data_IF_826426533667
#
_entry.id   IF_826426533667
#
_cell.length_a   1.000
_cell.length_b   1.000
_cell.length_c   1.000
_cell.angle_alpha   90.00
_cell.angle_beta   90.00
_cell.angle_gamma   90.00
#
_symmetry.space_group_name_H-M   'P 1'
#
loop_
_entity.id
_entity.type
_entity.pdbx_description
1 polymer ?
#
# COMPACT_ATOMS: atom_id res chain seq x y z
N UNK A 1 -9.73 -10.46 -10.16
CA UNK A 1 -9.22 -9.66 -9.08
C UNK A 1 -8.06 -8.99 -9.11
N UNK A 2 -7.25 -9.29 -9.99
CA UNK A 2 -6.03 -8.38 -10.40
C UNK A 2 -6.56 -6.99 -10.90
N UNK A 3 -7.46 -6.86 -11.54
CA UNK A 3 -8.85 -5.54 -11.87
C UNK A 3 -9.23 -4.69 -10.80
N UNK A 4 -9.47 -5.60 -10.11
CA UNK A 4 -10.70 -5.29 -9.00
C UNK A 4 -9.22 -4.40 -8.06
N UNK A 5 -8.59 -4.71 -7.61
CA UNK A 5 -7.22 -4.33 -6.54
C UNK A 5 -6.76 -3.02 -7.31
N UNK A 6 -6.64 -2.88 -8.43
CA UNK A 6 -5.92 -2.53 -8.91
C UNK A 6 -6.94 -0.98 -9.28
N UNK A 7 -8.20 -1.28 -9.64
CA UNK A 7 -9.33 -0.07 -9.45
C UNK A 7 -9.66 0.56 -8.71
N UNK A 8 -9.51 -0.60 -7.42
CA UNK A 8 -9.83 0.30 -6.40
C UNK A 8 -8.76 0.91 -5.55
N UNK A 9 -7.41 0.53 -5.67
CA UNK A 9 -6.16 1.49 -4.85
C UNK A 9 -6.40 2.69 -5.68
N UNK A 10 -6.50 2.58 -7.01
CA UNK A 10 -6.39 3.76 -7.93
C UNK A 10 -7.39 5.11 -7.35
N UNK A 11 -9.03 4.41 -7.76
CA UNK A 11 -10.02 5.22 -6.95
C UNK A 11 -9.99 5.78 -4.92
N UNK A 12 -9.17 4.63 -4.48
CA UNK A 12 -8.44 5.18 -2.94
C UNK A 12 -7.71 6.34 -3.16
N UNK A 13 -6.96 6.07 -4.05
CA UNK A 13 -5.63 7.41 -4.14
C UNK A 13 -6.42 8.65 -4.39
N UNK A 14 -7.75 8.64 -5.27
CA UNK A 14 -7.97 9.88 -5.80
C UNK A 14 -8.99 10.55 -4.55
N UNK A 15 -9.62 9.50 -3.59
CA UNK A 15 -10.23 9.54 -2.57
C UNK A 15 -9.44 10.25 -1.68
N UNK A 16 -8.16 9.79 -1.21
CA UNK A 16 -7.27 10.63 -0.59
C UNK A 16 -6.70 11.50 -0.87
N UNK A 17 -6.50 11.75 -2.05
CA UNK A 17 -6.21 13.03 -2.83
C UNK A 17 -7.21 14.38 -2.52
N UNK A 18 -8.37 13.97 -2.49
CA UNK A 18 -9.64 15.04 -2.69
C UNK A 18 -9.87 15.15 -0.82
N UNK A 19 -9.47 14.18 -0.15
CA UNK A 19 -10.00 14.47 1.19
C UNK A 19 -8.72 15.42 1.93
N UNK A 20 -7.93 15.24 1.56
CA UNK A 20 -6.51 16.19 1.55
C UNK A 20 -6.82 17.77 1.32
N UNK A 21 -7.17 17.41 0.04
CA UNK A 21 -7.33 18.53 -0.96
C UNK A 21 -8.68 19.43 -0.22
N UNK A 22 -9.77 18.94 0.14
CA UNK A 22 -11.30 19.91 0.43
C UNK A 22 -11.31 19.17 1.42
N UNK A 23 -11.08 18.52 2.17
CA UNK A 23 -12.00 18.13 3.60
C UNK A 23 -10.54 18.93 4.54
N UNK A 24 -9.52 18.76 3.94
CA UNK A 24 -8.43 19.84 5.09
C UNK A 24 -8.79 19.03 6.50
N UNK A 25 -8.18 17.75 6.72
CA UNK A 25 -8.66 17.50 8.25
C UNK A 25 -7.49 18.24 8.96
N UNK A 26 -6.74 18.85 9.08
CA UNK A 26 -6.02 19.63 9.82
C UNK A 26 -6.00 21.01 10.34
N UNK A 27 -7.52 21.54 9.42
CA UNK A 27 -7.60 23.20 9.87
C UNK A 27 -8.68 23.10 11.02
N UNK A 28 -8.82 21.70 11.64
CA UNK A 28 -9.88 21.96 13.15
C UNK A 28 -11.15 22.22 12.72
N UNK A 29 -12.07 21.98 11.61
CA UNK A 29 -13.29 22.29 11.47
C UNK A 29 -13.54 21.02 10.63
N UNK A 30 -15.35 20.68 10.89
CA UNK A 30 -15.98 19.97 10.21
C UNK A 30 -16.10 20.17 8.80
N UNK A 31 -15.53 19.16 8.11
CA UNK A 31 -16.09 19.44 6.48
C UNK A 31 -17.34 19.15 5.65
N UNK A 32 -17.63 19.46 4.75
CA UNK A 32 -18.75 18.47 4.18
C UNK A 32 -18.41 17.58 3.09
N UNK A 33 -17.01 17.20 3.30
CA UNK A 33 -16.12 16.33 2.39
C UNK A 33 -15.54 15.78 3.54
N UNK A 34 -16.03 15.20 4.71
CA UNK A 34 -14.69 14.54 5.81
C UNK A 34 -15.31 13.06 5.49
N UNK A 35 -16.50 12.84 4.76
CA UNK A 35 -17.35 11.41 4.26
C UNK A 35 -16.05 10.55 2.98
N UNK A 36 -14.78 11.61 2.57
CA UNK A 36 -13.90 11.15 1.40
C UNK A 36 -12.79 10.18 2.52
N UNK A 37 -12.91 10.25 3.66
CA UNK A 37 -11.70 9.43 4.75
C UNK A 37 -12.66 8.41 4.76
N UNK A 38 -13.78 7.99 4.94
CA UNK A 38 -14.45 7.03 5.42
C UNK A 38 -14.45 6.52 3.96
N UNK A 39 -14.74 6.80 2.84
CA UNK A 39 -15.17 6.43 1.77
C UNK A 39 -13.48 5.81 0.90
N UNK A 40 -12.54 6.54 1.12
CA UNK A 40 -11.17 6.24 1.46
C UNK A 40 -10.65 4.41 1.59
N UNK A 41 -11.08 4.74 3.28
CA UNK A 41 -11.12 3.57 4.00
C UNK A 41 -11.71 2.34 4.00
N UNK A 42 -13.07 2.40 3.25
CA UNK A 42 -13.49 1.50 2.90
C UNK A 42 -13.06 1.02 1.19
N UNK A 43 -12.60 1.63 0.25
CA UNK A 43 -11.81 1.39 -0.72
C UNK A 43 -10.77 0.11 -0.66
N UNK A 44 -10.08 1.02 0.42
CA UNK A 44 -9.00 0.29 1.03
C UNK A 44 -8.98 -1.44 1.79
N UNK A 45 -10.20 -1.75 2.29
CA UNK A 45 -10.90 -2.60 2.47
C UNK A 45 -11.31 -3.44 0.99
N UNK A 46 -11.85 -3.14 -0.08
CA UNK A 46 -12.05 -4.32 -0.78
C UNK A 46 -10.96 -3.96 -1.62
N UNK A 47 -10.03 -3.24 -1.90
CA UNK A 47 -8.32 -3.23 -2.35
C UNK A 47 -7.49 -4.38 -2.36
N UNK A 48 -7.39 -4.38 -0.82
CA UNK A 48 -6.70 -5.52 -0.06
C UNK A 48 -7.31 -7.02 0.03
N UNK A 49 -8.37 -6.98 0.29
CA UNK A 49 -9.10 -8.11 -0.02
C UNK A 49 -9.03 -8.98 -1.21
N UNK A 50 -8.70 -7.90 -2.22
CA UNK A 50 -8.96 -8.61 -4.04
C UNK A 50 -7.46 -8.80 -4.06
N UNK A 51 -6.40 -7.78 -3.46
CA UNK A 51 -4.69 -8.41 -3.31
C UNK A 51 -4.94 -9.90 -3.07
N UNK A 52 -5.43 -10.55 -1.52
CA UNK A 52 -4.84 -11.57 -1.37
C UNK A 52 -5.47 -12.94 -2.65
N UNK A 53 -6.35 -12.71 -2.99
CA UNK A 53 -6.22 -14.24 -4.16
C UNK A 53 -5.07 -13.68 -5.08
N UNK A 54 -4.91 -12.36 -5.67
CA UNK A 54 -3.76 -12.28 -6.49
C UNK A 54 -2.74 -12.28 -6.00
N UNK A 55 -2.13 -12.39 -4.94
CA UNK A 55 -0.53 -12.85 -4.16
C UNK A 55 -0.83 -14.54 -4.26
N UNK A 56 -1.78 -14.94 -4.22
CA UNK A 56 -2.34 -16.65 -3.92
C UNK A 56 -1.57 -17.18 -5.35
N UNK A 57 -2.43 -16.34 -6.40
CA UNK A 57 -2.11 -16.95 -7.70
C UNK A 57 -0.80 -16.58 -8.43
N UNK A 58 -0.04 -15.23 -8.38
CA UNK A 58 0.89 -14.98 -8.37
C UNK A 58 2.05 -16.40 -7.45
N UNK A 59 2.02 -16.87 -6.24
CA UNK A 59 2.40 -17.69 -5.76
C UNK A 59 2.56 -18.99 -6.78
N UNK A 60 1.28 -19.04 -7.00
CA UNK A 60 1.58 -20.46 -8.05
C UNK A 60 2.27 -20.23 -8.92
N UNK A 61 2.97 -19.58 -9.70
CA UNK A 61 3.71 -18.40 -11.07
C UNK A 61 5.22 -18.22 -10.79
N UNK A 62 5.57 -18.38 -9.36
CA UNK A 62 6.45 -17.96 -9.04
C UNK A 62 7.35 -19.12 -7.86
N UNK A 63 7.88 -20.67 -8.29
CA UNK A 63 8.19 -20.99 -7.93
C UNK A 63 9.86 -20.79 -6.91
N UNK A 64 9.47 -21.73 -5.58
CA UNK A 64 10.65 -21.28 -4.55
C UNK A 64 10.07 -21.30 -3.12
N UNK A 65 11.25 -21.61 -2.31
CA UNK A 65 10.67 -21.18 -0.75
C UNK A 65 9.69 -19.84 -0.31
N UNK A 66 11.34 -18.74 -1.22
CA UNK A 66 11.17 -17.39 -0.60
C UNK A 66 9.65 -16.76 -0.85
N UNK A 67 9.19 -17.23 -2.11
CA UNK A 67 7.85 -16.85 -2.71
C UNK A 67 6.80 -17.24 -2.02
N UNK A 68 7.19 -18.62 -1.18
CA UNK A 68 5.96 -19.01 -0.34
C UNK A 68 5.90 -18.91 0.91
N UNK A 69 6.93 -18.34 1.21
CA UNK A 69 7.22 -17.73 2.65
C UNK A 69 6.51 -15.93 2.57
N UNK A 70 7.22 -15.39 1.73
CA UNK A 70 7.06 -14.18 1.24
C UNK A 70 5.36 -13.66 1.19
N UNK A 71 4.70 -14.63 0.41
CA UNK A 71 3.16 -14.74 0.11
C UNK A 71 2.29 -14.97 1.33
N UNK A 72 2.55 -16.16 2.34
CA UNK A 72 2.12 -16.40 3.48
C UNK A 72 1.84 -15.11 4.35
N UNK A 73 3.28 -14.99 4.82
CA UNK A 73 3.38 -13.28 5.60
C UNK A 73 2.62 -12.17 5.29
N UNK A 74 2.85 -11.70 3.54
CA UNK A 74 2.03 -10.83 3.29
C UNK A 74 0.46 -10.65 3.09
N UNK A 75 0.16 -12.24 2.91
CA UNK A 75 -1.35 -12.39 2.83
C UNK A 75 -1.91 -12.25 4.36
N UNK A 76 -1.53 -12.79 5.43
CA UNK A 76 -1.47 -12.32 6.64
C UNK A 76 -1.43 -10.27 7.03
N UNK A 77 -0.47 -9.71 6.72
CA UNK A 77 -0.40 -8.31 6.62
C UNK A 77 -1.97 -7.96 5.37
N UNK A 78 -2.08 -8.31 4.48
CA UNK A 78 -3.27 -7.97 3.82
C UNK A 78 -4.49 -8.07 4.43
N UNK A 79 -4.55 -9.20 5.44
CA UNK A 79 -5.91 -9.61 6.04
C UNK A 79 -5.91 -8.70 7.01
N UNK A 80 -4.57 -8.51 7.46
CA UNK A 80 -4.42 -7.37 8.95
C UNK A 80 -4.77 -5.85 8.51
N UNK A 81 -4.74 -5.40 7.41
CA UNK A 81 -5.10 -4.56 7.16
C UNK A 81 -6.71 -4.15 6.38
N UNK A 82 -7.28 -5.55 5.76
CA UNK A 82 -8.56 -5.00 6.14
C UNK A 82 -9.47 -5.43 6.74
N UNK A 83 -9.01 -6.05 8.45
CA UNK A 83 -9.29 -6.17 9.72
C UNK A 83 -9.44 -4.88 10.53
N UNK A 84 -8.03 -4.05 9.94
CA UNK A 84 -7.64 -2.87 10.68
C UNK A 84 -8.88 -1.57 10.29
N UNK A 85 -8.67 -1.90 9.10
CA UNK A 85 -9.49 -0.84 8.19
C UNK A 85 -11.50 -0.87 8.68
N UNK A 86 -11.62 -2.57 8.62
CA UNK A 86 -12.48 -2.40 9.16
C UNK A 86 -13.42 -1.94 10.23
N UNK A 87 -12.62 -2.22 11.33
CA UNK A 87 -12.38 -1.75 12.97
C UNK A 87 -12.59 -0.28 12.88
N UNK A 88 -11.83 0.43 12.14
CA UNK A 88 -11.63 2.24 11.64
C UNK A 88 -13.26 2.52 11.23
N UNK A 89 -13.42 1.93 10.33
CA UNK A 89 -15.11 2.43 9.34
C UNK A 89 -15.92 1.94 10.28
N UNK A 90 -16.05 1.11 11.28
CA UNK A 90 -16.69 0.74 12.39
C UNK A 90 -17.22 1.59 13.47
N UNK A 91 -16.02 2.46 13.84
CA UNK A 91 -15.76 3.12 14.83
C UNK A 91 -14.93 1.82 16.32
N UNK A 92 -14.72 0.98 16.05
CA UNK A 92 -14.04 -0.10 17.24
C UNK A 92 -12.61 0.55 17.62
N UNK A 93 -11.86 1.23 16.76
CA UNK A 93 -10.76 1.84 17.04
C UNK A 93 -10.53 2.88 16.25
N UNK A 94 -9.73 4.26 17.46
CA UNK A 94 -9.75 5.45 16.19
C UNK A 94 -8.81 5.68 15.91
N UNK A 95 -8.71 6.24 14.45
CA UNK A 95 -7.34 6.35 13.62
C UNK A 95 -5.96 6.75 14.20
N UNK A 96 -5.58 7.48 15.14
CA UNK A 96 -4.37 7.76 16.09
C UNK A 96 -3.61 6.20 16.42
N UNK A 97 -4.74 4.83 16.68
CA UNK A 97 -4.19 4.03 17.50
C UNK A 97 -4.02 2.83 15.87
N UNK A 98 -4.71 3.24 15.11
CA UNK A 98 -5.13 2.42 13.66
C UNK A 98 -3.67 2.77 12.81
N UNK A 99 -3.29 3.64 12.59
CA UNK A 99 -2.61 4.32 11.62
C UNK A 99 -1.00 3.53 11.82
N UNK A 100 -0.27 3.46 13.07
CA UNK A 100 0.57 2.42 13.23
C UNK A 100 0.75 1.02 12.80
N UNK A 101 -0.18 0.12 13.00
CA UNK A 101 -0.56 -1.04 13.18
C UNK A 101 -0.78 -0.84 11.41
N UNK A 102 -1.67 -0.15 10.52
CA UNK A 102 -1.68 -0.07 9.31
C UNK A 102 -0.38 0.07 8.70
N UNK A 103 0.48 0.84 8.79
CA UNK A 103 1.71 1.29 8.44
C UNK A 103 3.00 -0.21 8.25
N UNK A 104 2.42 -0.34 9.31
CA UNK A 104 3.42 -1.58 9.87
C UNK A 104 2.84 -2.74 8.60
N UNK A 105 1.86 -3.15 8.40
CA UNK A 105 1.19 -4.00 7.56
C UNK A 105 1.09 -3.64 6.47
N UNK A 106 1.28 -2.71 5.66
CA UNK A 106 1.53 -2.16 4.46
C UNK A 106 3.45 -2.21 4.34
N UNK A 107 3.90 -1.68 5.24
CA UNK A 107 5.72 -2.34 4.86
C UNK A 107 5.86 -3.46 4.68
N UNK A 108 5.04 -4.65 5.42
CA UNK A 108 5.18 -5.78 5.09
C UNK A 108 4.50 -6.33 3.79
N UNK A 109 3.65 -5.39 3.22
CA UNK A 109 2.93 -5.73 2.22
C UNK A 109 4.05 -5.82 1.06
N UNK A 110 4.79 -4.17 0.88
CA UNK A 110 5.85 -3.72 -0.03
C UNK A 110 7.06 -4.60 0.05
N UNK A 111 7.15 -5.13 1.14
CA UNK A 111 8.30 -6.33 1.32
C UNK A 111 7.94 -8.01 0.51
N UNK A 112 6.67 -7.90 0.70
CA UNK A 112 6.17 -9.15 -0.16
C UNK A 112 6.27 -8.86 -1.76
N UNK A 113 6.04 -7.71 -1.87
CA UNK A 113 5.72 -7.40 -3.75
C UNK A 113 7.41 -7.25 -4.13
N UNK A 114 8.57 -6.93 -3.39
CA UNK A 114 9.68 -6.80 -3.20
C UNK A 114 10.35 -8.54 -3.25
N UNK A 115 10.29 -9.34 -2.51
CA UNK A 115 10.26 -10.77 -2.31
C UNK A 115 9.60 -11.46 -3.65
N UNK A 116 8.46 -11.22 -3.86
CA UNK A 116 7.73 -11.81 -5.22
C UNK A 116 8.57 -11.59 -6.65
N UNK A 117 8.61 -10.08 -6.25
CA UNK A 117 9.51 -9.50 -7.63
C UNK A 117 10.83 -10.23 -7.80
N UNK A 118 11.43 -10.12 -6.90
CA UNK A 118 12.87 -10.71 -6.67
C UNK A 118 12.96 -12.30 -7.18
N UNK A 119 11.91 -13.14 -6.25
CA UNK A 119 11.62 -15.03 -6.97
C UNK A 119 11.76 -15.15 -8.70
N UNK A 120 10.52 -14.35 -8.68
CA UNK A 120 10.08 -13.90 -10.34
C UNK A 120 11.17 -13.63 -11.47
N UNK A 121 12.32 -12.69 -10.70
CA UNK A 121 12.56 -12.52 -11.99
C UNK A 121 13.03 -13.05 -12.97
N UNK A 122 12.82 -14.19 -13.50
CA UNK A 122 13.21 -15.30 -13.94
C UNK A 122 11.97 -15.75 -14.81
N UNK A 123 11.17 -15.92 -14.28
CA UNK A 123 9.32 -16.33 -14.58
C UNK A 123 8.16 -15.46 -14.77
N UNK A 124 8.78 -13.99 -14.73
CA UNK A 124 7.83 -13.15 -14.59
C UNK A 124 8.67 -11.75 -15.76
N UNK A 125 7.25 -11.03 -16.42
CA UNK A 125 7.90 -10.24 -17.33
C UNK A 125 9.18 -8.98 -16.76
N UNK A 126 10.30 -8.78 -17.47
CA UNK A 126 11.14 -7.79 -17.03
C UNK A 126 10.29 -6.78 -16.73
N UNK A 127 9.56 -5.92 -17.20
CA UNK A 127 9.07 -4.40 -17.28
C UNK A 127 7.72 -4.78 -15.90
N UNK A 128 7.42 -5.69 -15.49
CA UNK A 128 6.81 -6.13 -14.63
C UNK A 128 7.76 -5.91 -13.35
N UNK A 129 8.82 -6.78 -13.32
CA UNK A 129 9.60 -6.99 -12.06
C UNK A 129 10.24 -5.68 -11.77
N UNK A 130 10.98 -5.20 -12.38
CA UNK A 130 11.36 -3.81 -12.41
C UNK A 130 10.35 -2.61 -11.90
N UNK A 131 9.18 -2.68 -12.33
CA UNK A 131 7.88 -1.47 -12.05
C UNK A 131 7.92 -2.14 -10.28
N UNK A 132 7.12 -3.44 -10.23
CA UNK A 132 7.25 -3.63 -8.84
C UNK A 132 8.50 -3.33 -8.09
N UNK A 133 9.42 -3.24 -8.46
CA UNK A 133 10.52 -3.74 -7.17
C UNK A 133 10.80 -1.58 -6.92
N UNK A 134 10.76 -1.20 -8.30
CA UNK A 134 10.66 0.74 -8.26
C UNK A 134 9.72 1.18 -7.43
N UNK A 135 8.64 0.21 -6.97
CA UNK A 135 7.55 0.80 -6.27
C UNK A 135 8.08 -0.04 -4.78
N UNK A 136 8.17 -1.32 -4.36
CA UNK A 136 8.63 -1.80 -3.43
C UNK A 136 9.70 -0.63 -2.87
N UNK A 137 10.58 -0.67 -3.45
CA UNK A 137 11.85 0.08 -2.54
C UNK A 137 11.45 1.41 -2.82
N UNK A 138 10.83 2.62 -3.42
CA UNK A 138 10.17 4.13 -3.22
C UNK A 138 9.55 3.76 -2.23
N UNK A 139 8.35 2.99 -1.86
CA UNK A 139 7.86 3.19 -0.52
C UNK A 139 8.32 2.75 0.49
N UNK A 140 9.37 1.75 1.14
CA UNK A 140 9.50 1.45 1.88
C UNK A 140 11.24 2.27 2.50
N UNK A 141 11.85 2.95 0.97
CA UNK A 141 12.85 3.84 1.00
C UNK A 141 12.16 4.94 1.76
N UNK A 142 11.07 5.19 0.88
CA UNK A 142 10.29 7.12 1.92
C UNK A 142 9.82 6.69 3.31
N UNK A 143 8.93 5.32 3.69
CA UNK A 143 9.31 4.69 5.19
C UNK A 143 9.94 4.93 6.14
N UNK A 144 11.47 4.31 5.69
CA UNK A 144 12.72 4.59 6.58
C UNK A 144 12.94 5.60 6.52
N UNK A 145 12.85 7.01 5.97
CA UNK A 145 13.76 8.27 5.79
C UNK A 145 12.54 9.25 6.73
N UNK A 146 10.61 8.58 6.58
CA UNK A 146 10.06 9.36 7.69
C UNK A 146 10.39 8.81 8.82
N UNK A 147 10.73 7.53 8.94
CA UNK A 147 11.01 6.90 10.55
C UNK A 147 12.48 7.52 10.68
N UNK A 148 13.42 8.02 10.12
CA UNK A 148 14.65 8.57 10.76
C UNK A 148 14.37 10.42 10.93
N UNK A 149 13.45 10.42 10.39
CA UNK A 149 12.80 12.19 11.06
C UNK A 149 12.24 12.42 12.42
N UNK A 150 11.94 11.06 12.72
CA UNK A 150 11.60 11.09 14.25
C UNK A 150 12.98 10.95 15.17
N UNK A 151 13.64 10.66 15.05
CA UNK A 151 15.17 11.00 15.52
C UNK A 151 15.75 12.21 15.85
N UNK A 152 14.91 13.45 14.89
CA UNK A 152 15.03 14.87 15.11
C UNK A 152 14.67 15.44 16.10
N UNK A 153 14.66 16.75 16.51
CA UNK A 153 13.44 17.58 17.52
C UNK A 153 12.63 18.09 16.82
N UNK A 154 11.30 17.58 17.60
CA UNK A 154 9.74 17.73 17.27
C UNK A 154 9.65 19.17 16.76
N UNK A 155 9.19 19.21 15.39
CA UNK A 155 8.69 20.49 15.02
C UNK A 155 9.95 21.30 14.35
N UNK A 156 11.30 20.77 14.44
CA UNK A 156 12.48 21.39 14.02
C UNK A 156 11.84 21.80 11.98
N UNK A 157 12.94 22.46 11.63
CA UNK A 157 12.74 22.40 9.81
C UNK A 157 13.70 21.41 9.48
N UNK A 158 14.71 20.88 9.78
CA UNK A 158 15.21 18.97 9.74
C UNK A 158 14.25 18.55 9.78
N UNK A 159 13.27 18.06 10.44
CA UNK A 159 12.31 17.49 11.11
C UNK A 159 11.53 17.36 9.48
N UNK A 160 10.81 18.62 9.04
CA UNK A 160 10.01 19.06 8.72
C UNK A 160 10.25 18.39 7.33
N UNK A 161 12.17 18.78 6.62
CA UNK A 161 12.29 18.78 5.43
C UNK A 161 12.62 17.20 5.27
N UNK A 162 13.21 16.16 6.42
CA UNK A 162 13.32 14.82 6.31
C UNK A 162 11.95 14.23 5.85
N UNK A 163 10.83 14.83 6.31
CA UNK A 163 9.16 14.47 6.46
C UNK A 163 9.01 14.74 4.50
N UNK A 164 9.71 15.96 4.55
CA UNK A 164 9.13 15.59 3.03
C UNK A 164 9.90 15.19 1.79
N UNK A 165 11.33 14.94 1.83
CA UNK A 165 11.56 14.04 1.35
C UNK A 165 11.12 12.59 1.76
N UNK A 166 10.73 12.29 2.72
CA UNK A 166 10.43 10.95 2.96
C UNK A 166 8.60 10.76 1.70
N UNK A 167 8.25 12.06 1.70
CA UNK A 167 7.04 11.76 1.34
C UNK A 167 7.20 12.32 -0.52
N UNK A 168 8.26 12.77 -0.99
CA UNK A 168 8.62 12.68 -2.59
C UNK A 168 8.97 11.11 -2.78
N UNK A 169 9.50 10.80 -2.10
CA UNK A 169 10.06 9.50 -2.45
C UNK A 169 9.14 8.21 -2.23
N UNK A 170 8.82 8.52 -1.05
CA UNK A 170 7.44 7.10 -1.47
C UNK A 170 6.01 7.22 -1.62
N UNK A 171 5.93 8.01 -2.05
CA UNK A 171 4.34 8.71 -3.20
C UNK A 171 4.51 8.40 -4.25
N UNK A 172 5.63 7.59 -5.09
CA UNK A 172 5.94 7.31 -5.82
C UNK A 172 5.41 5.93 -5.93
N UNK A 173 5.91 5.62 -4.71
CA UNK A 173 5.60 3.98 -4.37
C UNK A 173 4.25 3.83 -3.89
N UNK A 174 3.55 4.55 -3.32
CA UNK A 174 2.33 4.62 -2.98
C UNK A 174 1.03 4.54 -4.20
N UNK A 175 1.41 5.60 -5.15
CA UNK A 175 0.63 5.87 -6.27
C UNK A 175 0.68 4.55 -6.99
N UNK A 176 2.19 3.91 -6.86
CA UNK A 176 2.32 2.87 -8.30
C UNK A 176 2.14 1.67 -8.35
N UNK A 177 1.35 1.26 -6.59
CA UNK A 177 1.21 -0.01 -5.69
C UNK A 177 -0.27 -0.36 -6.75
N UNK A 178 -1.28 0.12 -6.82
CA UNK A 178 -2.12 -0.03 -7.72
C UNK A 178 -2.40 -0.13 -9.09
N UNK A 179 -1.27 0.39 -9.44
CA UNK A 179 -1.00 -0.11 -11.22
C UNK A 179 -0.48 -1.57 -11.20
N UNK A 180 0.27 -1.69 -10.10
CA UNK A 180 1.37 -2.82 -10.02
C UNK A 180 0.52 -4.51 -10.34
N UNK A 181 -1.20 -4.83 -9.73
CA UNK A 181 -1.54 -5.46 -9.93
C UNK A 181 -2.41 -5.35 -11.79
N UNK A 182 -2.85 -4.51 -12.01
CA UNK A 182 -3.12 -3.90 -13.28
C UNK A 182 -2.05 -4.56 -14.30
N UNK A 183 -0.75 -4.79 -14.22
CA UNK A 183 0.21 -4.81 -15.09
C UNK A 183 0.24 -6.24 -14.66
N UNK A 184 0.48 -7.20 -13.59
CA UNK A 184 0.40 -8.51 -13.11
C UNK A 184 -1.00 -9.16 -14.27
N UNK A 185 -1.78 -8.49 -14.46
CA UNK A 185 -3.03 -8.86 -14.54
C UNK A 185 -2.95 -10.08 -16.49
N UNK A 186 -1.87 -9.68 -17.01
CA UNK A 186 -1.71 -9.91 -18.40
C UNK A 186 -1.20 -11.58 -18.02
N UNK A 187 -0.49 -11.76 -17.09
CA UNK A 187 0.74 -12.99 -17.05
C UNK A 187 -0.24 -14.09 -15.66
N UNK A 188 -1.75 -13.51 -15.40
CA UNK A 188 -2.44 -13.95 -14.42
C UNK A 188 -3.41 -14.70 -15.34
N UNK A 189 -3.53 -14.29 -16.61
CA UNK A 189 -4.77 -14.53 -17.59
C UNK A 189 -4.27 -15.73 -18.72
N UNK A 190 -3.28 -16.17 -18.78
CA UNK A 190 -2.68 -16.74 -19.48
C UNK A 190 -2.90 -18.39 -19.26
N UNK A 191 -4.29 -18.78 -18.28
CA UNK A 191 -4.61 -19.68 -18.13
C UNK A 191 -5.92 -20.32 -18.45
N UNK A 192 -6.85 -19.62 -19.69
CA UNK A 192 -7.64 -19.77 -19.85
C UNK A 192 -7.37 -20.03 -21.89
#
# INVERSE_FOLDING_TARGET
>A
MAVLTGVAGLLANVLLILFFGLARPFDGWASEFDWLGLANDSVIVVQFAALVPVALALRARVPGPLARWATAVGVAAMTAVVTLQLMLVTGLVPFEVQVGPVVGCLAVTFGWLLAVNRAGRRSLPRPLVRFGTAVGVSYLAGLGIAGSALLLPGGSDGQYVVFGLAIAIGLFGWLGFPVWPLLARRVLREER
#
